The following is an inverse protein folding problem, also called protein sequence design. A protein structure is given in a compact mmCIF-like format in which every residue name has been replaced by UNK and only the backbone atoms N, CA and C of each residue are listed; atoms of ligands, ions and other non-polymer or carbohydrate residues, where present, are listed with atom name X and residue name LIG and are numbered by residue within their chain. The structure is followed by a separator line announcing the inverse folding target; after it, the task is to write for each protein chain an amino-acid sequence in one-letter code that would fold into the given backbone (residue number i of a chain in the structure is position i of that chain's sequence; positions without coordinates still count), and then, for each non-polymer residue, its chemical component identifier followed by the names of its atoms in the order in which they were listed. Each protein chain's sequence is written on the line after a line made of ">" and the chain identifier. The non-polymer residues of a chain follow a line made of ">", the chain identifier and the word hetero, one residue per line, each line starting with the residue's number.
data_IF_058245708350
#
_entry.id   IF_058245708350
#
_cell.length_a   1.000
_cell.length_b   1.000
_cell.length_c   1.000
_cell.angle_alpha   90.00
_cell.angle_beta   90.00
_cell.angle_gamma   90.00
#
_symmetry.space_group_name_H-M   'P 1'
#
loop_
_entity.id
_entity.type
_entity.pdbx_description
1 polymer ?
#
# COMPACT_ATOMS: atom_id res chain seq x y z
N UNK A 1 -5.15 17.69 -11.90
CA UNK A 1 -4.75 17.36 -10.48
C UNK A 1 -5.62 16.17 -10.11
N UNK A 2 -7.08 15.76 -10.89
CA UNK A 2 -8.01 14.77 -10.68
C UNK A 2 -7.09 13.60 -9.67
N UNK A 3 -5.84 13.14 -10.89
CA UNK A 3 -5.47 11.66 -10.25
C UNK A 3 -4.80 11.66 -8.74
N UNK A 4 -4.06 12.80 -8.06
CA UNK A 4 -3.90 12.54 -7.09
C UNK A 4 -5.00 12.80 -5.96
N UNK A 5 -6.15 13.52 -5.82
CA UNK A 5 -7.44 13.38 -5.46
C UNK A 5 -8.37 11.51 -5.33
N UNK A 6 -8.11 11.28 -6.58
CA UNK A 6 -8.70 9.55 -7.00
C UNK A 6 -7.48 8.70 -6.18
N UNK A 7 -6.88 9.02 -5.82
CA UNK A 7 -5.71 8.49 -5.31
C UNK A 7 -5.40 8.28 -3.46
N UNK A 8 -6.05 9.65 -3.34
CA UNK A 8 -6.32 9.93 -2.18
C UNK A 8 -7.13 9.37 -0.97
N UNK A 9 -8.36 8.93 -1.68
CA UNK A 9 -9.70 7.89 -1.14
C UNK A 9 -9.25 6.35 -1.39
N UNK A 10 -8.01 5.53 -1.75
CA UNK A 10 -7.56 4.50 -2.34
C UNK A 10 -7.14 3.96 -1.10
N UNK A 11 -7.33 2.97 -0.15
CA UNK A 11 -6.38 2.39 0.81
C UNK A 11 -6.18 1.09 0.18
N UNK A 12 -5.16 0.58 -0.33
CA UNK A 12 -4.23 -0.85 -0.17
C UNK A 12 -3.47 -0.74 0.18
N UNK A 13 -3.14 -1.98 0.73
CA UNK A 13 -1.58 -3.05 1.34
C UNK A 13 -0.56 -3.14 0.60
N UNK A 14 0.79 -2.10 0.36
CA UNK A 14 1.26 -2.37 -0.62
C UNK A 14 2.26 -4.06 -0.57
N UNK A 15 2.11 -4.66 0.13
CA UNK A 15 2.11 -6.57 -0.22
C UNK A 15 1.50 -6.80 -1.49
N UNK A 16 -0.05 -6.33 -1.38
CA UNK A 16 -0.96 -6.73 -2.21
C UNK A 16 -0.97 -6.27 -3.40
N UNK A 17 -0.59 -4.28 -3.06
CA UNK A 17 -0.52 -3.93 -4.75
C UNK A 17 0.64 -4.50 -5.68
N UNK A 18 1.64 -4.80 -4.99
CA UNK A 18 3.16 -5.75 -5.58
C UNK A 18 2.69 -7.05 -6.04
N UNK A 19 2.06 -7.66 -5.55
CA UNK A 19 1.70 -8.88 -5.78
C UNK A 19 0.64 -8.81 -7.28
N UNK A 20 -0.34 -8.14 -6.92
CA UNK A 20 -1.16 -7.95 -8.08
C UNK A 20 -0.48 -7.07 -9.40
N UNK A 21 0.23 -5.98 -8.72
CA UNK A 21 1.08 -5.91 -10.00
C UNK A 21 1.98 -7.11 -11.05
N UNK A 22 2.64 -7.95 -10.42
CA UNK A 22 3.15 -9.01 -10.99
C UNK A 22 2.44 -10.21 -11.17
N UNK A 23 1.03 -10.11 -10.87
CA UNK A 23 0.15 -11.41 -11.48
C UNK A 23 -1.25 -10.82 -12.16
N UNK A 24 -1.09 -10.03 -12.49
CA UNK A 24 -2.05 -9.06 -13.06
C UNK A 24 -3.68 -9.63 -12.27
N UNK A 25 -3.58 -9.50 -11.05
CA UNK A 25 -4.53 -9.91 -10.44
C UNK A 25 -5.44 -8.53 -9.80
N UNK A 26 -6.45 -8.44 -9.58
CA UNK A 26 -7.29 -7.20 -8.69
C UNK A 26 -6.75 -7.13 -7.70
N UNK A 27 -6.39 -5.76 -6.86
CA UNK A 27 -6.01 -5.54 -5.82
C UNK A 27 -7.64 -5.06 -4.45
N UNK A 28 -7.61 -5.86 -3.39
CA UNK A 28 -8.00 -5.57 -2.34
C UNK A 28 -8.02 -4.24 -2.16
N UNK A 29 -8.94 -3.09 -2.01
CA UNK A 29 -9.18 -2.05 -1.70
C UNK A 29 -10.06 -2.14 -0.57
N UNK A 30 -9.70 -1.32 0.62
CA UNK A 30 -10.21 -1.01 1.90
C UNK A 30 -11.02 0.72 1.45
N UNK A 31 -12.22 0.35 2.26
CA UNK A 31 -13.25 1.30 2.58
C UNK A 31 -12.16 2.88 3.14
N UNK A 32 -11.32 1.97 4.26
CA UNK A 32 -10.65 3.26 5.22
C UNK A 32 -9.52 3.12 5.51
N UNK A 33 -8.49 3.78 5.97
CA UNK A 33 -7.40 3.84 6.23
C UNK A 33 -7.28 2.55 7.73
N UNK A 34 -8.90 3.05 8.77
CA UNK A 34 -8.56 1.93 9.52
C UNK A 34 -8.64 0.97 9.25
N UNK A 35 -9.60 0.06 8.23
CA UNK A 35 -9.86 -0.78 7.92
C UNK A 35 -8.39 -1.63 7.29
N UNK A 36 -7.90 -0.87 6.56
CA UNK A 36 -6.58 -1.55 6.11
C UNK A 36 -5.02 -1.48 7.13
N UNK A 37 -5.43 -0.67 8.55
CA UNK A 37 -4.25 -1.12 9.48
C UNK A 37 -5.06 -2.29 9.85
N UNK A 38 -6.10 -2.63 10.37
CA UNK A 38 -6.39 -3.65 11.16
C UNK A 38 -5.92 -4.81 10.48
N UNK A 39 -6.78 -4.81 9.10
CA UNK A 39 -6.21 -5.83 8.19
C UNK A 39 -4.76 -6.50 8.15
N UNK A 40 -3.97 -5.50 7.75
CA UNK A 40 -2.43 -5.10 7.96
C UNK A 40 -1.69 -5.90 9.39
N UNK A 41 -2.69 -5.78 10.56
CA UNK A 41 -1.98 -6.03 11.79
C UNK A 41 -2.71 -7.33 11.93
N UNK A 42 -4.10 -7.95 11.51
CA UNK A 42 -4.25 -9.40 11.99
C UNK A 42 -3.53 -10.17 10.92
N UNK A 43 -3.56 -9.96 9.35
CA UNK A 43 -2.51 -10.54 8.63
C UNK A 43 -1.24 -10.43 8.63
N UNK A 44 -0.32 -10.00 9.30
CA UNK A 44 0.94 -9.40 9.40
C UNK A 44 1.33 -8.89 8.28
N UNK A 45 0.86 -8.73 7.12
CA UNK A 45 1.54 -8.50 5.80
C UNK A 45 2.02 -6.50 6.00
N UNK A 46 3.07 -6.89 6.49
CA UNK A 46 4.07 -5.69 6.54
C UNK A 46 4.73 -5.50 5.06
N UNK A 47 4.95 -4.56 4.74
CA UNK A 47 5.89 -4.54 3.71
C UNK A 47 7.47 -4.55 3.82
N UNK A 48 8.41 -5.04 3.72
CA UNK A 48 9.61 -5.32 3.85
C UNK A 48 10.09 -3.68 4.05
N UNK A 49 10.95 -2.93 5.04
CA UNK A 49 11.82 -1.72 5.06
C UNK A 49 12.85 -1.53 3.90
N UNK A 50 13.71 -3.05 4.56
CA UNK A 50 14.41 -3.26 3.46
C UNK A 50 14.08 -3.19 1.73
N UNK A 51 13.32 -3.31 1.27
CA UNK A 51 12.82 -3.66 -0.07
C UNK A 51 12.07 -2.27 -0.33
N UNK A 52 11.59 -1.27 1.19
CA UNK A 52 10.58 -0.07 0.53
C UNK A 52 11.93 0.50 0.18
N UNK A 53 13.45 0.83 0.48
CA UNK A 53 14.43 0.89 0.81
C UNK A 53 15.40 1.15 -0.68
N UNK A 54 15.37 -0.11 -0.98
CA UNK A 54 16.16 -0.46 -2.39
C UNK A 54 15.96 0.49 -3.74
N UNK A 55 14.21 1.14 -3.64
CA UNK A 55 14.21 2.03 -5.05
C UNK A 55 12.95 1.93 -5.09
N UNK A 56 12.54 2.40 -6.21
CA UNK A 56 11.31 2.33 -7.29
C UNK A 56 9.82 3.22 -6.02
N UNK A 57 8.62 2.88 -6.83
CA UNK A 57 7.36 3.80 -6.44
C UNK A 57 7.15 3.09 -5.03
N UNK A 58 7.26 2.46 -4.18
CA UNK A 58 7.32 2.23 -2.79
C UNK A 58 8.04 3.07 -1.99
N UNK A 59 9.66 3.65 -2.49
CA UNK A 59 9.86 4.48 -1.90
C UNK A 59 9.53 5.76 -1.38
N UNK A 60 8.35 6.09 -2.64
CA UNK A 60 7.92 7.31 -2.01
C UNK A 60 6.65 7.11 -1.19
N UNK A 61 6.10 6.12 -0.37
CA UNK A 61 5.45 5.47 -0.01
C UNK A 61 5.42 5.58 1.66
N UNK A 62 7.01 5.75 1.43
CA UNK A 62 7.60 5.77 2.98
C UNK A 62 7.21 7.09 4.07
N UNK A 63 6.33 6.71 4.83
CA UNK A 63 6.00 7.61 5.96
C UNK A 63 7.32 8.03 6.61
N UNK A 64 8.25 9.43 6.62
CA UNK A 64 8.83 9.57 7.76
C UNK A 64 7.71 10.04 8.98
N UNK A 65 7.99 9.58 9.90
CA UNK A 65 7.37 9.38 11.44
C UNK A 65 8.18 10.68 11.73
N UNK A 66 8.11 11.92 11.26
CA UNK A 66 8.45 12.93 12.42
C UNK A 66 8.04 12.55 13.51
#
# INVERSE_FOLDING_TARGET
>A
MACKEALSKIHVNICDLVDANATGTPVRIFATRAELIRWTAETKRYFPLKKAKEGGPVRGLLVRMR
#
